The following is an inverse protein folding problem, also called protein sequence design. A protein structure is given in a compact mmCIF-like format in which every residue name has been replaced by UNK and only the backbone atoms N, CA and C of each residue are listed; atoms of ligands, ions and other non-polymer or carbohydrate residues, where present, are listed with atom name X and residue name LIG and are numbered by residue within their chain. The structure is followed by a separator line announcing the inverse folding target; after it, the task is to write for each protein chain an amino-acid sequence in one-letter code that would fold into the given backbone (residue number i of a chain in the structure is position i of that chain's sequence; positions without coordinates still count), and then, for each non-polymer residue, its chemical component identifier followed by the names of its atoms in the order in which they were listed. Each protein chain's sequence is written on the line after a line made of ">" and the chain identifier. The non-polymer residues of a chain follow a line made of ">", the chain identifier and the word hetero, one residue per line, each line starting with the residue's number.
data_IF_352650476777
#
_entry.id   IF_352650476777
#
_cell.length_a   1.000
_cell.length_b   1.000
_cell.length_c   1.000
_cell.angle_alpha   90.00
_cell.angle_beta   90.00
_cell.angle_gamma   90.00
#
_symmetry.space_group_name_H-M   'P 1'
#
loop_
_entity.id
_entity.type
_entity.pdbx_description
1 polymer ?
#
# COMPACT_ATOMS: atom_id res chain seq x y z
N UNK A 1 62.57 18.61 36.45
CA UNK A 1 60.78 18.47 37.18
C UNK A 1 60.38 19.93 36.32
N UNK A 2 60.42 20.99 36.06
CA UNK A 2 59.53 22.12 35.59
C UNK A 2 59.19 21.38 34.12
N UNK A 3 60.22 21.04 33.53
CA UNK A 3 60.19 20.46 31.70
C UNK A 3 59.02 18.91 31.58
N UNK A 4 58.97 17.95 32.79
CA UNK A 4 58.17 16.85 32.58
C UNK A 4 57.02 16.98 33.21
N UNK A 5 57.01 18.01 34.19
CA UNK A 5 55.50 18.37 34.66
C UNK A 5 54.84 19.18 32.92
N UNK A 6 55.56 20.09 32.21
CA UNK A 6 54.74 20.95 30.79
C UNK A 6 54.76 19.29 29.96
N UNK A 7 55.75 19.28 29.98
CA UNK A 7 55.10 17.93 29.14
C UNK A 7 53.97 17.05 29.10
N UNK A 8 54.04 16.27 30.35
CA UNK A 8 52.54 16.12 31.05
C UNK A 8 51.65 16.48 31.24
N UNK A 9 51.21 17.91 31.31
CA UNK A 9 49.97 18.87 30.88
C UNK A 9 49.86 19.22 29.47
N UNK A 10 50.59 18.86 28.58
CA UNK A 10 50.28 18.99 27.16
C UNK A 10 49.82 17.66 26.88
N UNK A 11 50.64 16.52 26.92
CA UNK A 11 49.92 14.68 26.74
C UNK A 11 48.44 14.78 27.78
N UNK A 12 48.18 15.47 28.75
CA UNK A 12 46.77 15.44 29.07
C UNK A 12 46.03 16.45 28.06
N UNK A 13 46.28 17.86 27.75
CA UNK A 13 45.28 18.31 26.95
C UNK A 13 45.36 17.62 25.78
N UNK A 14 46.53 17.44 25.21
CA UNK A 14 46.07 16.46 23.62
C UNK A 14 45.13 15.28 23.94
N UNK A 15 45.41 14.81 24.98
CA UNK A 15 44.37 13.16 25.75
C UNK A 15 42.97 14.12 25.24
N UNK A 16 42.58 14.77 26.09
CA UNK A 16 41.48 15.43 26.07
C UNK A 16 41.27 15.73 25.14
N UNK A 17 41.94 17.10 24.33
CA UNK A 17 41.38 17.20 22.86
C UNK A 17 40.85 16.16 22.25
N UNK A 18 41.42 14.81 21.96
CA UNK A 18 41.23 13.92 21.18
C UNK A 18 39.84 13.40 21.64
N UNK A 19 39.68 12.83 22.90
CA UNK A 19 38.32 12.07 23.82
C UNK A 19 37.28 13.55 23.06
N UNK A 20 37.64 14.75 23.19
CA UNK A 20 36.42 15.86 23.17
C UNK A 20 36.07 15.29 21.48
N UNK A 21 37.05 15.40 20.66
CA UNK A 21 36.90 15.42 19.32
C UNK A 21 36.45 13.82 19.01
N UNK A 22 36.05 12.82 19.76
CA UNK A 22 35.87 11.67 19.53
C UNK A 22 34.17 11.72 19.62
N UNK A 23 33.72 12.35 20.99
CA UNK A 23 32.24 12.42 21.56
C UNK A 23 31.57 13.60 20.86
N UNK A 24 32.59 14.76 20.65
CA UNK A 24 31.49 16.04 19.74
C UNK A 24 31.71 16.10 18.41
N UNK A 25 33.10 15.82 18.19
CA UNK A 25 33.61 15.83 16.50
C UNK A 25 32.45 15.03 15.54
N UNK A 26 32.54 14.60 14.29
CA UNK A 26 32.19 13.68 13.04
C UNK A 26 32.50 12.62 13.90
N UNK A 27 32.08 11.84 14.28
CA UNK A 27 32.19 10.51 15.17
C UNK A 27 30.96 9.28 13.93
N UNK A 28 30.16 9.77 13.88
CA UNK A 28 29.04 8.67 13.52
C UNK A 28 29.13 9.08 11.89
N UNK A 29 29.27 7.80 11.32
CA UNK A 29 28.64 7.57 9.59
C UNK A 29 27.41 7.68 8.98
N UNK A 30 26.60 7.53 8.01
CA UNK A 30 25.83 7.49 7.89
C UNK A 30 25.63 5.80 6.94
N UNK A 31 24.92 4.72 7.81
CA UNK A 31 25.19 3.57 7.08
C UNK A 31 24.69 3.49 5.42
N UNK A 32 24.59 2.17 4.61
CA UNK A 32 23.93 2.49 3.56
C UNK A 32 22.47 2.64 3.44
N UNK A 33 22.18 3.45 2.17
CA UNK A 33 20.26 3.94 2.37
C UNK A 33 20.38 4.98 3.63
N UNK A 34 20.81 5.23 4.45
CA UNK A 34 21.08 6.83 5.41
C UNK A 34 20.39 6.04 6.84
N UNK A 35 19.49 4.96 6.88
CA UNK A 35 19.26 4.19 8.15
C UNK A 35 19.58 3.43 9.21
N UNK A 36 19.59 3.35 10.30
CA UNK A 36 20.02 2.15 11.37
C UNK A 36 18.59 1.49 11.36
N UNK A 37 18.51 0.38 11.11
CA UNK A 37 17.08 -0.69 11.97
C UNK A 37 17.37 -1.28 13.18
N UNK A 38 16.59 -1.03 13.90
CA UNK A 38 16.87 -1.73 15.79
C UNK A 38 15.46 -2.81 15.60
N UNK A 39 16.00 -3.89 15.48
CA UNK A 39 14.74 -4.96 15.49
C UNK A 39 13.91 -4.86 17.06
N UNK A 40 12.75 -5.27 16.88
CA UNK A 40 11.89 -5.33 18.21
C UNK A 40 12.76 -6.89 19.37
N UNK A 41 13.15 -7.28 18.71
CA UNK A 41 14.19 -8.01 19.81
C UNK A 41 15.40 -7.51 19.93
N UNK A 42 16.05 -6.83 19.66
CA UNK A 42 17.67 -6.65 19.72
C UNK A 42 17.44 -5.61 21.57
N UNK A 43 18.62 -6.23 21.89
CA UNK A 43 19.16 -5.81 23.17
C UNK A 43 20.05 -4.68 22.70
N UNK A 44 20.90 -4.44 24.02
CA UNK A 44 22.37 -3.34 23.99
C UNK A 44 23.12 -4.29 23.34
N UNK A 45 23.72 -5.16 23.18
CA UNK A 45 24.80 -5.91 22.79
C UNK A 45 24.43 -6.13 21.02
N UNK A 46 23.39 -6.65 20.53
CA UNK A 46 22.54 -6.17 19.43
C UNK A 46 23.16 -5.31 18.94
N UNK A 47 22.39 -3.70 19.35
CA UNK A 47 22.87 -2.13 19.08
C UNK A 47 23.80 -2.85 18.82
N UNK A 48 24.93 -2.44 19.66
CA UNK A 48 26.31 -2.45 19.42
C UNK A 48 26.98 -3.21 18.45
N UNK A 49 26.47 -4.47 17.58
CA UNK A 49 27.24 -4.75 16.75
C UNK A 49 26.72 -4.96 15.60
N UNK A 50 25.58 -4.11 15.77
CA UNK A 50 24.78 -3.32 14.38
C UNK A 50 25.21 -1.99 13.84
N UNK A 51 25.52 -1.50 14.74
CA UNK A 51 26.56 -0.15 14.72
C UNK A 51 27.94 -0.40 14.43
N UNK A 52 28.50 -1.20 14.56
CA UNK A 52 30.04 -2.01 14.19
C UNK A 52 29.69 -2.54 12.64
N UNK A 53 28.88 -3.58 12.72
CA UNK A 53 28.12 -4.13 11.31
C UNK A 53 28.52 -3.19 10.31
N UNK A 54 27.13 -2.11 10.18
CA UNK A 54 27.07 -1.56 9.38
C UNK A 54 28.02 -0.03 9.18
N UNK A 55 28.46 0.13 10.14
CA UNK A 55 30.02 1.07 10.46
C UNK A 55 29.68 2.37 10.35
N UNK A 56 28.64 2.80 11.48
CA UNK A 56 28.35 3.75 11.84
C UNK A 56 29.15 4.37 13.11
N UNK A 57 29.75 3.33 13.80
CA UNK A 57 30.76 3.64 14.53
C UNK A 57 32.05 2.50 14.29
N UNK A 58 33.26 3.28 14.54
CA UNK A 58 34.40 2.83 14.15
C UNK A 58 34.93 1.80 15.34
N UNK A 59 33.84 2.17 16.86
CA UNK A 59 34.66 1.44 18.26
C UNK A 59 33.30 1.94 18.52
N UNK A 60 32.55 0.74 19.69
CA UNK A 60 31.28 0.80 20.87
C UNK A 60 32.15 1.58 22.20
N UNK A 61 33.38 1.88 22.41
CA UNK A 61 34.17 2.45 23.79
C UNK A 61 33.75 3.20 24.28
N UNK A 62 33.65 5.13 23.42
CA UNK A 62 32.90 6.02 24.05
C UNK A 62 31.76 5.54 23.81
N UNK A 63 30.88 5.13 23.77
CA UNK A 63 29.47 5.11 22.79
C UNK A 63 28.91 3.97 24.53
N UNK A 64 29.56 3.09 25.05
CA UNK A 64 29.37 2.21 26.24
C UNK A 64 29.69 3.15 27.42
N UNK A 65 31.03 4.03 27.38
CA UNK A 65 31.20 4.94 28.52
C UNK A 65 30.12 6.10 28.56
N UNK A 66 29.50 6.74 27.54
CA UNK A 66 28.73 8.14 27.60
C UNK A 66 27.17 7.83 27.94
N UNK A 67 26.80 6.23 26.95
CA UNK A 67 25.82 5.86 27.62
C UNK A 67 25.60 5.82 29.35
N UNK A 68 26.23 5.42 30.09
CA UNK A 68 26.03 5.11 31.47
C UNK A 68 26.51 6.29 32.12
N UNK A 69 26.71 7.80 31.61
CA UNK A 69 26.64 9.21 32.62
C UNK A 69 25.28 9.64 32.54
N UNK A 70 25.00 9.78 33.82
CA UNK A 70 23.52 9.78 34.32
C UNK A 70 22.60 11.21 33.63
N UNK A 71 23.24 12.22 32.38
CA UNK A 71 22.69 12.81 31.63
C UNK A 71 22.10 12.18 30.62
N UNK A 72 22.92 11.31 30.16
CA UNK A 72 22.58 10.06 28.88
C UNK A 72 21.90 8.74 28.88
N UNK A 73 22.36 8.22 30.28
CA UNK A 73 21.57 7.60 30.90
C UNK A 73 20.46 6.39 29.21
N UNK A 74 21.64 6.04 28.63
CA UNK A 74 20.77 4.96 27.85
C UNK A 74 20.81 3.35 27.87
N UNK A 75 19.60 2.87 28.66
CA UNK A 75 19.86 1.33 29.35
C UNK A 75 18.80 0.63 28.32
N UNK A 76 17.81 0.90 27.58
CA UNK A 76 17.03 0.48 27.04
C UNK A 76 16.75 0.96 25.44
N UNK A 77 17.28 -0.20 24.38
CA UNK A 77 16.93 -0.09 23.29
C UNK A 77 15.39 -0.51 22.92
N UNK A 78 15.37 1.11 22.19
CA UNK A 78 13.93 1.44 21.12
C UNK A 78 14.09 0.90 20.11
N UNK A 79 13.32 -0.34 19.48
CA UNK A 79 13.33 -0.85 18.43
C UNK A 79 12.52 0.00 17.73
N UNK A 80 13.13 0.24 16.25
CA UNK A 80 12.52 1.21 15.34
C UNK A 80 13.43 1.81 14.07
N UNK A 81 12.89 2.26 12.96
CA UNK A 81 13.97 2.97 11.83
C UNK A 81 14.12 4.68 12.42
N UNK A 82 15.52 4.42 12.41
CA UNK A 82 16.36 5.65 13.11
C UNK A 82 17.15 6.43 11.55
N UNK A 83 16.53 7.79 10.96
CA UNK A 83 17.87 8.24 9.84
C UNK A 83 19.56 8.90 10.66
N UNK A 84 20.35 8.18 10.30
CA UNK A 84 21.77 8.80 10.56
C UNK A 84 22.08 9.58 9.83
N UNK A 85 22.56 10.61 10.07
CA UNK A 85 23.57 11.78 9.28
C UNK A 85 24.91 11.74 9.19
N UNK A 86 25.64 11.44 8.10
CA UNK A 86 26.52 11.39 8.46
C UNK A 86 27.67 12.69 8.89
N UNK A 87 28.26 12.41 9.72
CA UNK A 87 29.33 13.29 10.08
C UNK A 87 28.77 14.04 11.64
N UNK A 88 27.74 13.37 11.69
CA UNK A 88 26.79 13.56 13.25
C UNK A 88 27.45 13.75 14.62
N UNK A 89 27.80 13.76 15.60
CA UNK A 89 28.36 13.23 17.03
C UNK A 89 27.92 12.26 17.89
N UNK A 90 28.43 11.86 18.06
CA UNK A 90 28.31 10.55 19.21
C UNK A 90 26.89 10.56 20.49
N UNK A 91 26.72 12.00 20.75
CA UNK A 91 26.17 12.40 21.91
C UNK A 91 25.06 12.40 21.26
N UNK A 92 24.71 12.86 20.06
CA UNK A 92 23.62 13.36 19.30
C UNK A 92 22.70 12.19 19.05
N UNK A 93 23.62 11.31 18.37
CA UNK A 93 23.12 9.52 17.87
C UNK A 93 22.64 8.86 19.24
N UNK A 94 23.39 8.98 20.45
CA UNK A 94 22.80 8.56 21.84
C UNK A 94 21.24 8.78 22.16
N UNK A 95 21.06 10.34 21.85
CA UNK A 95 20.50 11.16 22.13
C UNK A 95 18.95 10.79 21.22
N UNK A 96 19.18 10.95 20.10
CA UNK A 96 18.11 10.05 19.21
C UNK A 96 17.74 8.78 19.51
N UNK A 97 18.44 7.87 19.59
CA UNK A 97 18.05 6.43 19.84
C UNK A 97 17.68 6.31 21.37
N UNK A 98 17.66 6.97 22.53
CA UNK A 98 17.56 7.10 24.07
C UNK A 98 15.72 7.39 23.92
N UNK A 99 15.83 8.83 23.01
CA UNK A 99 14.67 9.75 22.46
C UNK A 99 13.25 8.47 21.88
N UNK A 100 13.87 7.70 21.02
CA UNK A 100 13.31 6.81 19.93
C UNK A 100 12.70 7.63 18.96
N UNK A 101 13.59 8.71 18.58
CA UNK A 101 13.07 9.51 17.27
C UNK A 101 13.10 8.71 15.81
N UNK A 102 12.56 8.02 15.86
CA UNK A 102 12.29 7.17 14.80
C UNK A 102 11.90 8.15 13.09
N UNK A 103 12.61 7.28 12.38
CA UNK A 103 11.53 8.30 10.90
C UNK A 103 10.70 7.15 10.54
N UNK A 104 9.57 7.91 9.93
CA UNK A 104 8.33 6.88 9.70
C UNK A 104 8.65 6.55 8.22
N UNK A 105 8.40 5.66 7.96
CA UNK A 105 8.34 4.62 6.54
C UNK A 105 7.03 5.70 5.56
N UNK A 106 7.22 6.11 4.30
CA UNK A 106 6.48 6.10 3.62
C UNK A 106 5.92 5.43 3.26
N UNK A 107 4.78 4.40 3.64
CA UNK A 107 4.15 3.59 2.89
C UNK A 107 2.83 3.54 1.78
N UNK A 108 3.90 3.52 0.31
CA UNK A 108 2.64 4.70 -0.67
C UNK A 108 2.01 3.19 -1.01
N UNK A 109 0.96 2.98 -0.79
CA UNK A 109 0.01 2.22 -1.85
C UNK A 109 -0.83 2.74 -3.01
N UNK A 110 -0.55 2.45 -3.84
CA UNK A 110 -1.56 2.44 -5.21
C UNK A 110 -2.51 1.60 -5.53
N UNK A 111 -3.00 0.46 -6.54
CA UNK A 111 -3.96 -0.06 -6.85
C UNK A 111 -3.04 -1.54 -6.51
N UNK A 112 -3.93 -2.35 -5.21
CA UNK A 112 -3.23 -3.94 -5.31
C UNK A 112 -4.50 -4.51 -5.86
N UNK A 113 -4.13 -5.72 -6.25
CA UNK A 113 -5.53 -6.80 -6.67
C UNK A 113 -5.54 -7.45 -5.52
N UNK A 114 -4.73 -8.31 -4.57
CA UNK A 114 -4.53 -9.73 -3.89
C UNK A 114 -4.42 -9.18 -2.50
N UNK A 115 -4.59 -9.76 -1.43
CA UNK A 115 -4.10 -9.68 -0.39
C UNK A 115 -2.80 -10.01 -0.65
N UNK A 116 -1.85 -11.38 -1.06
CA UNK A 116 -0.53 -11.29 -1.46
C UNK A 116 -0.08 -9.82 -1.99
N UNK A 117 -0.53 -9.33 -2.58
CA UNK A 117 0.10 -8.17 -3.12
C UNK A 117 0.28 -6.93 -1.58
N UNK A 118 -0.32 -6.55 -1.00
CA UNK A 118 -0.38 -6.31 0.23
C UNK A 118 0.66 -6.97 1.41
N UNK A 119 0.35 -8.16 1.23
CA UNK A 119 1.50 -9.14 2.38
C UNK A 119 2.47 -8.70 1.76
N UNK A 120 2.85 -8.77 0.30
CA UNK A 120 4.67 -8.57 0.19
C UNK A 120 4.80 -7.38 0.17
N UNK A 121 3.59 -6.24 0.05
CA UNK A 121 4.30 -4.97 0.21
C UNK A 121 4.61 -4.56 1.89
N UNK A 122 3.74 -5.44 2.56
CA UNK A 122 4.09 -4.75 4.06
C UNK A 122 5.14 -5.88 4.47
N UNK A 123 6.00 -6.76 3.85
CA UNK A 123 7.12 -7.50 4.68
C UNK A 123 8.47 -6.49 3.88
N UNK A 124 8.00 -5.76 2.79
CA UNK A 124 9.07 -5.24 2.23
C UNK A 124 9.15 -3.71 2.57
N UNK A 125 8.79 -3.55 3.50
CA UNK A 125 8.74 -1.47 4.27
C UNK A 125 9.03 -2.06 6.23
N UNK A 126 8.40 -3.15 6.55
CA UNK A 126 8.17 -3.14 7.66
C UNK A 126 8.64 -4.30 8.34
N UNK A 127 9.23 -4.54 9.36
CA UNK A 127 9.55 -5.41 10.36
C UNK A 127 8.95 -6.81 10.39
N UNK A 128 7.39 -6.62 10.34
CA UNK A 128 6.38 -7.19 10.52
C UNK A 128 6.25 -8.21 8.51
N UNK A 129 6.69 -9.24 8.60
CA UNK A 129 7.15 -9.53 7.57
C UNK A 129 6.10 -10.90 6.48
N UNK A 130 5.95 -10.88 5.57
CA UNK A 130 4.72 -11.37 5.10
C UNK A 130 4.21 -12.42 4.81
N UNK A 131 4.36 -13.43 5.43
CA UNK A 131 4.22 -14.65 6.19
C UNK A 131 3.04 -14.03 7.53
N UNK A 132 3.91 -13.18 8.16
CA UNK A 132 2.27 -13.22 9.11
C UNK A 132 1.72 -12.34 8.80
N UNK A 133 2.13 -11.23 8.14
CA UNK A 133 0.55 -10.65 7.16
C UNK A 133 -0.20 -11.10 6.72
N UNK A 134 -0.04 -12.06 5.69
CA UNK A 134 -0.50 -13.55 5.25
C UNK A 134 -1.39 -14.09 6.33
N UNK A 135 -0.92 -14.08 7.22
CA UNK A 135 -1.46 -15.35 8.63
C UNK A 135 -2.66 -14.35 8.88
N UNK A 136 -2.91 -13.09 9.21
CA UNK A 136 -3.56 -12.46 9.75
C UNK A 136 -4.82 -12.26 8.72
N UNK A 137 -4.56 -11.82 7.23
CA UNK A 137 -4.93 -11.91 6.34
C UNK A 137 -6.21 -12.70 5.69
N UNK A 138 -5.73 -13.97 6.20
CA UNK A 138 -6.19 -15.42 5.73
C UNK A 138 -7.07 -15.88 7.20
N UNK A 139 -7.09 -15.56 8.00
CA UNK A 139 -7.79 -15.90 9.08
C UNK A 139 -8.71 -14.88 9.63
N UNK A 140 -10.36 -15.33 9.47
CA UNK A 140 -11.79 -14.34 10.09
C UNK A 140 -11.31 -13.81 10.98
N UNK A 141 -11.20 -14.95 12.17
CA UNK A 141 -11.38 -14.60 13.54
C UNK A 141 -10.68 -13.77 14.32
N UNK A 142 -9.10 -13.39 13.45
CA UNK A 142 -8.12 -12.28 13.46
C UNK A 142 -8.72 -10.88 12.70
N UNK A 143 -9.72 -11.11 12.20
CA UNK A 143 -10.29 -9.77 10.95
C UNK A 143 -11.57 -9.44 12.16
N UNK A 144 -12.25 -10.09 12.69
CA UNK A 144 -13.50 -9.94 13.13
C UNK A 144 -13.44 -8.51 13.98
N UNK A 145 -12.38 -8.19 14.65
CA UNK A 145 -12.42 -7.08 15.45
C UNK A 145 -12.72 -5.50 14.94
N UNK A 146 -12.50 -5.75 13.16
CA UNK A 146 -12.44 -4.82 12.53
C UNK A 146 -13.89 -4.92 11.84
N UNK A 147 -14.68 -5.60 12.20
CA UNK A 147 -16.08 -6.19 11.18
C UNK A 147 -15.62 -6.40 9.73
N UNK A 148 -14.58 -6.93 8.94
CA UNK A 148 -14.23 -7.35 8.21
C UNK A 148 -13.83 -8.84 8.34
N UNK A 149 -14.02 -9.79 6.98
CA UNK A 149 -13.61 -11.16 7.05
C UNK A 149 -12.17 -11.16 5.64
N UNK A 150 -12.35 -12.46 5.30
CA UNK A 150 -10.97 -12.43 4.40
C UNK A 150 -11.21 -12.24 2.85
N UNK A 151 -12.76 -12.28 2.62
CA UNK A 151 -13.18 -10.91 1.14
C UNK A 151 -13.20 -9.96 1.49
N UNK A 152 -13.53 -9.26 2.43
CA UNK A 152 -13.71 -7.86 2.80
C UNK A 152 -12.71 -7.62 3.09
N UNK A 153 -11.48 -7.79 3.78
CA UNK A 153 -10.10 -7.06 3.96
C UNK A 153 -9.63 -6.23 3.48
N UNK A 154 -9.49 -6.40 2.22
CA UNK A 154 -8.91 -5.06 0.77
C UNK A 154 -9.87 -3.78 1.45
N UNK A 155 -11.18 -3.84 1.58
CA UNK A 155 -11.87 -2.71 2.10
C UNK A 155 -11.37 -1.79 2.85
N UNK A 156 -10.68 -2.15 3.55
CA UNK A 156 -9.28 -1.81 4.55
C UNK A 156 -8.82 -0.78 3.58
N UNK A 157 -8.54 -0.78 2.68
CA UNK A 157 -6.79 0.36 2.26
C UNK A 157 -7.93 0.80 1.41
N UNK A 158 -7.22 1.88 1.56
CA UNK A 158 -7.65 3.19 0.80
C UNK A 158 -6.67 3.42 -0.16
N UNK A 159 -5.81 3.84 -1.69
CA UNK A 159 -4.98 4.05 -2.05
C UNK A 159 -4.45 5.34 -1.57
N UNK A 160 -3.02 5.43 -0.61
CA UNK A 160 -2.87 6.59 -0.28
C UNK A 160 -1.11 6.54 -0.04
N UNK A 161 -0.66 7.53 0.54
CA UNK A 161 0.75 7.57 1.24
C UNK A 161 0.32 7.74 2.60
N UNK A 162 0.97 6.44 3.14
CA UNK A 162 0.54 6.52 4.48
C UNK A 162 2.12 6.89 5.25
N UNK A 163 2.21 7.46 6.77
CA UNK A 163 3.11 7.35 7.64
C UNK A 163 3.31 6.58 8.51
N UNK A 164 3.93 5.50 9.12
CA UNK A 164 4.24 4.62 9.81
C UNK A 164 5.52 4.17 10.58
N UNK A 165 5.71 3.60 11.79
CA UNK A 165 6.69 3.26 12.53
C UNK A 165 6.71 1.74 11.35
N UNK A 166 8.36 1.78 11.44
CA UNK A 166 8.99 0.60 10.55
C UNK A 166 8.99 -0.42 11.83
N UNK A 167 8.75 -0.63 12.89
CA UNK A 167 8.46 -1.74 13.33
C UNK A 167 7.17 -2.24 14.01
N UNK A 168 6.53 -0.94 13.51
CA UNK A 168 4.34 -1.66 13.50
C UNK A 168 4.21 -3.18 13.01
N UNK A 169 3.60 -3.48 14.33
CA UNK A 169 2.92 -5.15 14.01
C UNK A 169 2.09 -5.16 12.65
N UNK A 170 1.33 -5.98 12.24
CA UNK A 170 0.34 -6.13 10.78
C UNK A 170 -0.89 -5.17 11.83
N UNK A 171 -1.09 -5.66 13.13
CA UNK A 171 -2.51 -4.90 13.80
C UNK A 171 -2.57 -3.67 13.68
N UNK A 172 -1.08 -2.75 13.84
CA UNK A 172 -0.87 -1.52 14.28
C UNK A 172 -1.09 -0.91 12.60
N UNK A 173 -0.36 -1.57 12.04
CA UNK A 173 -0.53 -1.21 10.41
C UNK A 173 -2.27 -1.41 9.86
N UNK A 174 -3.07 -2.57 10.18
CA UNK A 174 -3.95 -2.24 9.73
C UNK A 174 -5.08 -1.79 10.60
N UNK A 175 -4.87 -1.46 11.75
CA UNK A 175 -5.34 -0.17 12.32
C UNK A 175 -5.26 1.14 11.69
N UNK A 176 -4.18 1.53 11.21
CA UNK A 176 -4.06 2.45 10.54
C UNK A 176 -4.63 2.98 9.24
N UNK A 177 -4.55 1.74 8.13
CA UNK A 177 -5.27 1.49 7.25
C UNK A 177 -6.49 2.01 7.38
N UNK A 178 -7.06 1.04 8.37
CA UNK A 178 -8.54 0.97 8.46
C UNK A 178 -9.15 2.53 9.27
N UNK A 179 -8.16 2.83 10.08
CA UNK A 179 -8.93 4.34 10.17
C UNK A 179 -8.69 5.54 9.12
N UNK A 180 -8.19 5.63 8.32
CA UNK A 180 -7.96 6.41 6.98
C UNK A 180 -9.30 6.25 5.85
N UNK A 181 -9.41 4.77 6.01
CA UNK A 181 -10.73 4.18 5.59
C UNK A 181 -11.96 4.66 6.27
N UNK A 182 -11.76 4.92 7.70
CA UNK A 182 -13.37 5.54 8.50
C UNK A 182 -13.37 7.15 7.72
N UNK A 183 -11.95 7.57 8.05
CA UNK A 183 -12.12 9.26 7.48
C UNK A 183 -12.67 9.14 6.25
N UNK A 184 -12.34 8.55 4.95
CA UNK A 184 -12.81 8.59 3.79
C UNK A 184 -14.41 7.94 3.80
N UNK A 185 -14.70 7.44 4.52
CA UNK A 185 -16.17 7.50 4.63
C UNK A 185 -16.90 8.23 5.67
N UNK A 186 -16.73 9.79 4.85
CA UNK A 186 -17.71 10.58 5.67
C UNK A 186 -19.27 10.30 5.72
N UNK A 187 -19.77 11.69 6.30
CA UNK A 187 -21.54 11.54 6.60
C UNK A 187 -21.65 11.89 4.76
N UNK A 188 -21.16 12.40 3.80
CA UNK A 188 -21.42 12.77 2.73
C UNK A 188 -21.61 11.22 1.90
N UNK A 189 -20.22 10.62 1.83
CA UNK A 189 -20.24 9.02 1.41
C UNK A 189 -21.10 8.20 1.71
N UNK A 190 -21.49 8.40 3.28
CA UNK A 190 -22.13 7.13 3.46
C UNK A 190 -23.98 7.63 3.08
N UNK A 191 -24.21 8.89 3.61
CA UNK A 191 -25.75 9.25 2.53
C UNK A 191 -25.45 8.95 0.77
N UNK A 192 -24.36 9.20 0.36
CA UNK A 192 -24.97 8.55 -1.29
C UNK A 192 -24.82 7.03 -1.12
N UNK A 193 -24.06 6.53 -0.21
CA UNK A 193 -24.34 5.21 -0.47
C UNK A 193 -25.55 4.69 0.20
N UNK A 194 -26.18 5.39 0.45
CA UNK A 194 -27.18 4.99 1.21
C UNK A 194 -28.35 5.27 0.22
N UNK A 195 -28.76 6.45 -0.68
CA UNK A 195 -28.94 6.48 -1.84
C UNK A 195 -29.31 5.51 -2.94
N UNK A 196 -27.77 5.16 -3.00
CA UNK A 196 -27.39 3.94 -4.04
C UNK A 196 -28.61 2.80 -3.37
N UNK A 197 -28.37 2.62 -2.15
CA UNK A 197 -29.14 1.00 -1.47
C UNK A 197 -27.74 0.32 -1.79
N UNK A 198 -26.92 0.95 -1.23
CA UNK A 198 -25.05 -0.11 -0.92
C UNK A 198 -24.93 0.21 0.45
N UNK A 199 -24.30 -0.80 0.38
CA UNK A 199 -23.25 -0.65 1.30
C UNK A 199 -21.95 0.01 1.13
N UNK A 200 -21.33 0.25 2.11
CA UNK A 200 -19.96 1.14 2.30
C UNK A 200 -19.02 -0.01 0.95
N UNK A 201 -18.99 -0.99 1.47
CA UNK A 201 -18.16 -2.58 1.28
C UNK A 201 -17.88 -2.87 0.02
N UNK A 202 -20.11 -2.57 -0.67
CA UNK A 202 -21.02 -3.14 -1.86
C UNK A 202 -20.32 -1.95 -2.78
N UNK A 203 -20.15 -0.41 -2.59
CA UNK A 203 -19.94 0.05 -3.03
C UNK A 203 -18.19 0.24 -4.02
N UNK A 204 -17.47 0.55 -2.92
CA UNK A 204 -16.06 -0.20 -2.80
C UNK A 204 -15.73 -1.35 -3.72
N UNK A 205 -16.36 -2.22 -3.70
CA UNK A 205 -16.78 -3.89 -4.71
C UNK A 205 -16.89 -3.10 -6.32
N UNK A 206 -18.06 -2.66 -6.17
CA UNK A 206 -18.29 -2.60 -7.64
C UNK A 206 -17.41 -1.14 -8.15
N UNK A 207 -16.07 -0.32 -7.48
CA UNK A 207 -15.36 0.85 -7.43
C UNK A 207 -14.01 -0.10 -8.09
N UNK A 208 -13.79 -1.26 -7.33
CA UNK A 208 -13.17 -2.25 -7.95
C UNK A 208 -12.70 -2.41 -9.11
N UNK A 209 -14.36 -3.47 -9.97
CA UNK A 209 -14.83 -3.61 -11.33
C UNK A 209 -14.18 -2.42 -11.81
N UNK A 210 -14.94 -1.47 -11.35
CA UNK A 210 -14.61 -0.09 -12.44
C UNK A 210 -13.52 0.37 -12.48
N UNK A 211 -12.86 0.56 -12.05
CA UNK A 211 -11.19 0.69 -11.51
C UNK A 211 -10.50 0.13 -12.80
N UNK A 212 -10.70 -1.21 -13.07
CA UNK A 212 -10.35 -2.74 -13.66
C UNK A 212 -10.97 -2.23 -15.70
N UNK A 213 -12.11 -1.70 -15.53
CA UNK A 213 -12.85 -1.85 -16.57
C UNK A 213 -12.42 -0.49 -17.50
N UNK A 214 -11.64 0.82 -16.92
CA UNK A 214 -11.53 1.88 -17.83
C UNK A 214 -10.77 2.98 -17.45
N UNK A 215 -9.42 3.38 -17.42
CA UNK A 215 -8.73 4.24 -17.02
C UNK A 215 -9.22 5.57 -17.52
N UNK A 216 -10.50 6.07 -17.83
CA UNK A 216 -10.89 7.35 -18.92
C UNK A 216 -11.67 7.57 -17.17
N UNK A 217 -11.56 8.74 -16.91
CA UNK A 217 -12.34 9.39 -15.90
C UNK A 217 -13.88 9.41 -16.07
N UNK A 218 -13.82 9.84 -17.35
CA UNK A 218 -15.26 10.64 -18.28
C UNK A 218 -16.18 9.03 -18.41
N UNK A 219 -15.94 8.06 -18.24
CA UNK A 219 -16.77 6.96 -18.62
C UNK A 219 -16.75 5.82 -16.88
N UNK A 220 -15.98 6.29 -16.00
CA UNK A 220 -16.09 5.68 -14.73
C UNK A 220 -17.50 5.81 -14.25
N UNK A 221 -18.27 6.87 -14.16
CA UNK A 221 -19.39 7.47 -13.71
C UNK A 221 -20.73 6.47 -14.54
N UNK A 222 -20.22 6.52 -15.67
CA UNK A 222 -21.26 5.49 -16.68
C UNK A 222 -21.30 4.43 -16.79
N UNK A 223 -20.38 3.47 -15.81
CA UNK A 223 -19.99 2.35 -16.67
C UNK A 223 -20.41 1.92 -14.80
N UNK A 224 -19.87 2.57 -14.10
CA UNK A 224 -20.81 2.73 -12.81
C UNK A 224 -22.26 2.46 -12.72
N UNK A 225 -22.76 3.16 -13.84
CA UNK A 225 -24.47 2.95 -13.79
C UNK A 225 -25.23 2.35 -14.52
N UNK A 226 -24.19 1.45 -15.63
CA UNK A 226 -24.63 0.30 -16.17
C UNK A 226 -24.36 -1.10 -15.57
N UNK A 227 -23.46 -1.21 -14.50
CA UNK A 227 -23.69 -2.70 -13.32
C UNK A 227 -24.83 -2.14 -12.51
N UNK A 228 -24.66 -0.88 -11.80
CA UNK A 228 -25.87 -0.84 -11.17
C UNK A 228 -27.73 -0.83 -11.32
N UNK A 229 -27.40 -0.68 -12.84
CA UNK A 229 -29.17 -0.88 -13.20
C UNK A 229 -29.07 -2.59 -13.48
N UNK A 230 -28.03 -2.77 -14.12
CA UNK A 230 -28.00 -4.53 -14.27
C UNK A 230 -27.92 -5.42 -12.68
N UNK A 231 -27.31 -4.57 -11.70
CA UNK A 231 -27.78 -5.41 -10.46
C UNK A 231 -28.76 -4.70 -9.73
N UNK A 232 -29.60 -3.76 -10.17
CA UNK A 232 -31.31 -3.13 -9.78
C UNK A 232 -31.85 -4.32 -10.53
N UNK A 233 -31.38 -4.57 -11.72
CA UNK A 233 -32.34 -5.55 -12.53
C UNK A 233 -32.32 -7.41 -11.82
N UNK A 234 -31.77 -7.61 -10.96
CA UNK A 234 -30.90 -9.04 -11.12
C UNK A 234 -30.08 -9.89 -12.49
N UNK A 235 -29.85 -8.81 -13.08
CA UNK A 235 -28.98 -8.69 -13.99
C UNK A 235 -27.56 -9.49 -13.89
N UNK A 236 -26.64 -10.22 -14.40
CA UNK A 236 -25.10 -10.69 -14.09
C UNK A 236 -24.70 -9.46 -14.45
N UNK A 237 -23.80 -9.23 -13.85
CA UNK A 237 -22.75 -7.96 -14.09
C UNK A 237 -21.92 -7.90 -15.53
N UNK A 238 -21.61 -9.56 -15.57
CA UNK A 238 -20.53 -9.64 -16.86
C UNK A 238 -19.44 -9.07 -16.93
N UNK A 239 -18.63 -8.62 -15.85
CA UNK A 239 -17.28 -7.75 -16.11
C UNK A 239 -16.32 -8.71 -15.92
N UNK A 240 -15.54 -8.42 -17.06
CA UNK A 240 -14.19 -9.46 -17.88
C UNK A 240 -13.19 -8.99 -16.60
N UNK A 241 -12.69 -8.12 -15.51
CA UNK A 241 -11.58 -8.41 -14.86
C UNK A 241 -12.66 -9.27 -13.92
N UNK A 242 -13.38 -9.75 -13.50
CA UNK A 242 -13.45 -10.41 -12.21
C UNK A 242 -13.90 -11.88 -12.88
N UNK A 243 -13.72 -12.30 -14.04
CA UNK A 243 -13.40 -13.27 -14.39
C UNK A 243 -11.48 -13.30 -14.10
N UNK A 244 -10.67 -12.31 -14.54
CA UNK A 244 -9.10 -12.13 -14.58
C UNK A 244 -9.12 -12.55 -13.16
N UNK A 245 -9.78 -11.73 -12.04
CA UNK A 245 -9.30 -11.99 -10.79
C UNK A 245 -9.94 -13.55 -9.87
N UNK A 246 -10.84 -14.34 -10.49
CA UNK A 246 -11.49 -15.45 -10.37
C UNK A 246 -10.35 -16.64 -10.66
N UNK A 247 -9.77 -16.42 -11.99
CA UNK A 247 -8.16 -17.34 -12.47
C UNK A 247 -7.27 -17.05 -11.76
N UNK A 248 -7.03 -15.69 -11.18
CA UNK A 248 -5.66 -15.00 -10.69
C UNK A 248 -4.99 -15.21 -12.14
N UNK A 249 -5.98 -14.53 -12.92
CA UNK A 249 -4.81 -14.93 -14.61
C UNK A 249 -4.85 -13.11 -14.79
N UNK A 250 -4.00 -13.10 -14.51
CA UNK A 250 -3.92 -10.69 -14.58
C UNK A 250 -3.25 -10.51 -15.58
N UNK A 251 -2.42 -11.60 -16.46
CA UNK A 251 -1.56 -11.41 -17.15
C UNK A 251 -2.23 -11.34 -18.68
N UNK A 252 -4.18 -12.68 -18.56
CA UNK A 252 -4.55 -13.04 -19.45
C UNK A 252 -5.46 -11.73 -20.29
N UNK A 253 -4.58 -11.12 -21.34
CA UNK A 253 -4.95 -10.18 -22.21
C UNK A 253 -6.49 -9.78 -23.06
N UNK A 254 -7.19 -11.28 -23.47
CA UNK A 254 -8.68 -11.58 -23.79
C UNK A 254 -8.86 -12.57 -22.64
N UNK A 255 -9.99 -12.24 -22.34
CA UNK A 255 -11.14 -13.54 -21.74
C UNK A 255 -11.93 -13.81 -22.78
N UNK A 256 -11.96 -15.29 -22.88
CA UNK A 256 -12.48 -16.21 -24.07
C UNK A 256 -13.44 -17.11 -23.27
N UNK A 257 -14.72 -17.57 -24.36
CA UNK A 257 -15.75 -18.47 -23.32
C UNK A 257 -15.25 -19.71 -22.15
N UNK A 258 -14.00 -20.53 -22.56
CA UNK A 258 -13.60 -21.19 -21.68
C UNK A 258 -13.75 -20.99 -20.19
N UNK A 259 -13.05 -19.38 -20.04
CA UNK A 259 -12.62 -18.72 -19.31
C UNK A 259 -14.09 -18.08 -17.97
N UNK A 260 -14.83 -18.34 -19.10
CA UNK A 260 -16.14 -17.63 -18.35
C UNK A 260 -17.55 -18.31 -17.78
N UNK A 261 -16.96 -19.86 -17.82
CA UNK A 261 -17.28 -20.83 -17.06
C UNK A 261 -17.31 -21.21 -16.06
N UNK A 262 -16.08 -20.74 -15.12
CA UNK A 262 -15.39 -20.68 -13.80
C UNK A 262 -16.49 -20.72 -12.91
N UNK A 263 -16.38 -21.73 -12.01
CA UNK A 263 -17.47 -21.72 -11.18
C UNK A 263 -16.25 -21.01 -9.48
N UNK A 264 -16.86 -19.62 -9.38
CA UNK A 264 -16.30 -18.89 -8.56
C UNK A 264 -17.23 -17.78 -8.07
N UNK A 265 -17.57 -17.60 -7.00
CA UNK A 265 -18.56 -16.36 -6.46
C UNK A 265 -18.04 -15.13 -7.11
N UNK A 266 -16.24 -14.91 -7.30
CA UNK A 266 -16.06 -13.54 -7.94
C UNK A 266 -16.50 -13.49 -9.21
N UNK A 267 -16.75 -14.54 -10.01
CA UNK A 267 -16.59 -14.62 -11.44
C UNK A 267 -18.45 -14.12 -11.86
N UNK A 268 -18.71 -12.77 -12.43
CA UNK A 268 -20.05 -12.00 -11.99
C UNK A 268 -20.43 -12.90 -13.74
N UNK A 269 -19.88 -13.47 -14.95
CA UNK A 269 -20.89 -14.09 -15.24
C UNK A 269 -21.55 -15.35 -15.52
N UNK A 270 -20.65 -16.38 -13.86
CA UNK A 270 -21.42 -17.37 -12.87
C UNK A 270 -22.30 -16.62 -12.16
N UNK A 271 -22.06 -15.87 -11.50
CA UNK A 271 -22.87 -15.76 -10.06
C UNK A 271 -24.03 -14.41 -10.56
N UNK A 272 -24.56 -14.08 -10.04
CA UNK A 272 -25.60 -13.00 -10.21
C UNK A 272 -25.11 -11.68 -8.81
N UNK A 273 -25.20 -10.40 -9.20
CA UNK A 273 -24.93 -9.95 -7.87
C UNK A 273 -23.10 -9.29 -8.04
N UNK A 274 -23.25 -8.20 -6.58
CA UNK A 274 -21.72 -8.20 -6.49
C UNK A 274 -20.92 -9.57 -5.93
N UNK A 275 -19.49 -9.57 -6.22
CA UNK A 275 -18.53 -10.41 -5.74
C UNK A 275 -18.84 -10.12 -4.16
N UNK A 276 -18.37 -10.90 -3.28
CA UNK A 276 -17.87 -11.17 -1.84
C UNK A 276 -17.24 -10.31 -1.32
N UNK A 277 -16.32 -10.12 -2.17
CA UNK A 277 -15.62 -8.63 -2.09
C UNK A 277 -14.97 -7.64 -2.99
N UNK A 278 -13.56 -7.16 -2.99
CA UNK A 278 -13.43 -6.27 -4.25
C UNK A 278 -12.39 -7.26 -4.91
N UNK A 279 -12.06 -6.84 -6.03
CA UNK A 279 -10.92 -7.15 -7.02
C UNK A 279 -9.78 -6.79 -7.23
N UNK A 280 -9.65 -5.49 -6.94
CA UNK A 280 -8.47 -4.63 -6.54
C UNK A 280 -8.76 -3.43 -5.75
N UNK A 281 -7.74 -2.95 -4.98
CA UNK A 281 -8.00 -1.43 -4.37
C UNK A 281 -8.52 -0.40 -5.10
N UNK A 282 -9.50 0.06 -5.41
CA UNK A 282 -10.32 1.21 -6.25
C UNK A 282 -9.69 2.57 -5.61
N UNK A 283 -8.94 3.30 -6.39
CA UNK A 283 -8.79 4.85 -5.89
C UNK A 283 -9.61 5.63 -5.71
N UNK A 284 -9.31 6.60 -5.03
CA UNK A 284 -10.50 7.33 -3.93
C UNK A 284 -11.47 7.51 -4.84
N UNK A 285 -10.83 8.48 -6.07
CA UNK A 285 -11.85 9.28 -7.58
C UNK A 285 -12.62 7.86 -7.85
N UNK A 286 -12.53 6.73 -8.26
CA UNK A 286 -13.31 5.67 -8.52
C UNK A 286 -14.47 5.33 -7.56
N UNK A 287 -14.15 5.21 -6.29
CA UNK A 287 -14.80 5.33 -5.32
C UNK A 287 -16.09 6.63 -5.77
N UNK A 288 -15.47 7.74 -5.76
CA UNK A 288 -16.37 9.29 -5.43
C UNK A 288 -17.29 9.07 -7.27
N UNK A 289 -16.49 8.49 -8.05
CA UNK A 289 -17.35 8.60 -9.48
C UNK A 289 -18.84 7.11 -9.45
N UNK A 290 -18.40 6.24 -8.25
CA UNK A 290 -19.38 5.16 -8.23
C UNK A 290 -20.38 5.95 -7.63
N UNK A 291 -20.25 6.58 -6.42
CA UNK A 291 -21.07 7.19 -5.78
C UNK A 291 -21.74 8.60 -6.44
N UNK A 292 -21.44 9.19 -6.75
CA UNK A 292 -21.78 10.28 -8.11
C UNK A 292 -22.39 9.58 -9.84
N UNK A 293 -22.55 8.07 -9.65
CA UNK A 293 -22.91 7.63 -10.95
C UNK A 293 -23.99 8.13 -11.62
N UNK A 294 -24.26 8.80 -12.98
CA UNK A 294 -25.09 9.10 -13.05
C UNK A 294 -26.58 8.39 -13.33
N UNK A 295 -27.81 8.87 -13.33
CA UNK A 295 -29.03 8.02 -13.75
C UNK A 295 -28.83 8.29 -15.12
N UNK A 296 -29.02 7.02 -15.95
CA UNK A 296 -28.77 6.64 -17.22
C UNK A 296 -30.24 5.60 -17.41
N UNK A 297 -30.34 5.51 -18.43
CA UNK A 297 -30.77 4.03 -19.41
C UNK A 297 -29.99 2.94 -19.50
N UNK A 298 -28.67 3.14 -19.63
CA UNK A 298 -27.80 2.02 -20.12
C UNK A 298 -27.33 0.99 -19.58
N UNK A 299 -27.81 -0.26 -19.90
CA UNK A 299 -27.36 -1.62 -19.47
C UNK A 299 -26.08 -2.62 -20.32
N UNK A 300 -25.99 -1.89 -21.34
CA UNK A 300 -24.31 -2.40 -22.28
C UNK A 300 -23.55 -1.01 -22.62
N UNK A 301 -22.06 -1.14 -22.68
CA UNK A 301 -20.71 -1.12 -23.58
C UNK A 301 -20.16 -1.91 -23.78
N UNK A 302 -19.67 -0.84 -24.75
CA UNK A 302 -18.34 -1.30 -25.58
C UNK A 302 -17.49 -0.51 -26.50
N UNK A 303 -16.47 -0.58 -26.11
CA UNK A 303 -15.36 0.33 -26.85
C UNK A 303 -15.58 1.02 -27.99
N UNK A 304 -15.21 2.05 -28.17
CA UNK A 304 -15.51 3.16 -29.59
C UNK A 304 -14.48 2.52 -30.29
N UNK A 305 -15.26 2.68 -31.74
CA UNK A 305 -14.32 1.94 -33.05
C UNK A 305 -13.26 3.34 -33.06
N UNK A 306 -13.03 4.50 -32.67
CA UNK A 306 -11.70 4.99 -32.60
C UNK A 306 -10.49 5.03 -32.02
N UNK A 307 -10.72 4.18 -31.12
CA UNK A 307 -9.42 3.37 -30.65
C UNK A 307 -9.01 4.38 -29.31
N UNK A 308 -9.92 5.08 -28.94
CA UNK A 308 -9.44 6.15 -28.05
C UNK A 308 -9.36 5.94 -26.08
N UNK A 309 -9.65 4.99 -26.34
CA UNK A 309 -10.11 4.25 -25.24
C UNK A 309 -11.38 4.62 -24.12
N UNK A 310 -12.11 5.57 -24.97
CA UNK A 310 -13.92 5.87 -24.69
C UNK A 310 -14.55 4.42 -24.99
N UNK A 311 -15.93 4.79 -24.65
CA UNK A 311 -17.44 3.32 -24.75
C UNK A 311 -18.06 4.57 -25.12
N UNK A 312 -18.73 3.39 -26.03
CA UNK A 312 -20.25 3.74 -26.30
C UNK A 312 -21.27 3.17 -25.35
N UNK A 313 -22.53 3.74 -24.87
CA UNK A 313 -23.39 2.85 -24.14
C UNK A 313 -24.61 2.93 -24.49
N UNK A 314 -24.83 1.74 -24.59
CA UNK A 314 -26.42 1.29 -24.74
C UNK A 314 -27.50 0.87 -23.91
N UNK A 315 -28.50 1.29 -24.14
CA UNK A 315 -29.97 1.14 -23.28
C UNK A 315 -30.57 -0.91 -23.59
N UNK A 316 -30.32 -1.00 -24.39
CA UNK A 316 -30.77 -2.50 -25.06
C UNK A 316 -30.08 -3.12 -25.76
N UNK A 317 -30.04 -4.38 -26.18
CA UNK A 317 -29.31 -5.41 -26.60
C UNK A 317 -28.60 -4.96 -28.13
N UNK A 318 -29.75 -4.86 -29.26
CA UNK A 318 -29.97 -4.02 -30.66
C UNK A 318 -29.22 -3.03 -30.77
N UNK A 319 -29.04 -1.91 -30.04
CA UNK A 319 -27.85 -0.65 -29.89
C UNK A 319 -26.82 -1.08 -29.59
N UNK A 320 -26.67 -2.12 -28.41
CA UNK A 320 -25.08 -2.79 -28.38
C UNK A 320 -24.67 -3.39 -29.33
N UNK A 321 -25.19 -4.33 -29.95
CA UNK A 321 -25.17 -5.12 -31.12
C UNK A 321 -24.39 -3.78 -32.23
N UNK A 322 -25.49 -2.93 -32.35
CA UNK A 322 -24.47 -1.69 -33.57
C UNK A 322 -23.41 -1.62 -32.91
N UNK A 323 -23.03 -0.80 -31.85
CA UNK A 323 -22.06 -0.37 -31.85
C UNK A 323 -20.45 -1.39 -31.38
N UNK A 324 -21.46 -2.74 -31.52
CA UNK A 324 -20.15 -4.05 -30.85
C UNK A 324 -19.49 -4.22 -32.58
N UNK A 325 -20.29 -3.97 -33.16
CA UNK A 325 -20.36 -4.62 -34.78
C UNK A 325 -19.05 -3.32 -35.80
N UNK A 326 -19.68 -2.46 -35.51
CA UNK A 326 -18.86 -1.35 -35.75
C UNK A 326 -17.64 -1.02 -35.10
N UNK A 327 -17.48 -1.36 -33.65
CA UNK A 327 -16.10 -2.13 -33.64
C UNK A 327 -14.96 -3.03 -33.87
N UNK A 328 -16.11 -3.78 -34.10
CA UNK A 328 -15.20 -5.14 -34.50
C UNK A 328 -15.07 -4.82 -36.15
N UNK A 329 -15.59 -4.21 -37.19
CA UNK A 329 -15.51 -3.93 -38.24
C UNK A 329 -14.05 -2.50 -38.27
N UNK A 330 -13.88 -1.88 -37.36
CA UNK A 330 -12.46 -1.10 -37.32
C UNK A 330 -11.37 -1.72 -36.81
N UNK A 331 -11.18 -2.54 -35.82
CA UNK A 331 -10.57 -3.72 -35.65
C UNK A 331 -10.01 -4.50 -36.69
N UNK A 332 -11.23 -5.21 -37.47
CA UNK A 332 -10.42 -6.21 -38.37
C UNK A 332 -10.42 -5.18 -39.81
N UNK A 333 -10.25 -3.71 -40.04
CA UNK A 333 -9.54 -2.91 -40.61
C UNK A 333 -8.24 -2.49 -40.26
N UNK A 334 -7.53 -2.24 -39.03
CA UNK A 334 -6.58 -1.59 -38.00
C UNK A 334 -5.68 -3.50 -38.45
N UNK A 335 -5.83 -4.33 -38.15
CA UNK A 335 -5.47 -5.72 -37.89
C UNK A 335 -4.93 -6.17 -39.83
N UNK A 336 -5.76 -5.85 -40.61
CA UNK A 336 -5.45 -5.75 -41.71
C UNK A 336 -4.48 -4.82 -42.22
N UNK A 337 -4.71 -3.60 -42.30
CA UNK A 337 -3.58 -2.48 -42.05
C UNK A 337 -1.93 -2.72 -41.88
N UNK A 338 -1.93 -3.03 -40.63
CA UNK A 338 -0.76 -3.85 -39.75
C UNK A 338 -0.23 -4.96 -40.78
N UNK A 339 -1.22 -5.85 -41.13
CA UNK A 339 -0.62 -7.01 -41.89
C UNK A 339 0.12 -6.84 -43.38
N UNK A 340 -0.43 -5.53 -43.77
CA UNK A 340 0.25 -5.38 -45.36
C UNK A 340 1.59 -4.43 -45.38
N UNK A 341 2.16 -4.26 -43.81
CA UNK A 341 3.35 -3.03 -43.48
C UNK A 341 4.50 -3.85 -43.16
#
# INVERSE_FOLDING_TARGET
>A
MKKIIVSLLIILLLATLFIAWKVFGPSVHAPEGKYLYIRSNHNMDSLKQTLIQEKILSSTFYFDRLRNISRVNFKNVKPGRYKIEDGSNLIDLIRKLKRGQQEPVRFVINKLRTKEDLASRIGRNFECDSTQAMHYLLNNDSLKKWNLDTNTVMTAVIPNTYLLHWNGSFTQILNRLKHEQEKFWNDERLAKAQELKLTPVQVYTLASIVEEETNKKEDKGKIASVYLNRYRKGMKLQADPTVKYALRGFDIKRVYHKHLTVASPYNTYYATGLPPGPICTPSPQTIDEVLNSPETPYLFFVAKPTFDGFSNFAKDYNEHMKFARAYQKALDSLMQSKQSK
#
